data_IF_164101251685
#
_entry.id   IF_164101251685
#
_cell.length_a   1.000
_cell.length_b   1.000
_cell.length_c   1.000
_cell.angle_alpha   90.00
_cell.angle_beta   90.00
_cell.angle_gamma   90.00
#
_symmetry.space_group_name_H-M   'P 1'
#
loop_
_entity.id
_entity.type
_entity.pdbx_description
1 polymer ?
#
# COMPACT_ATOMS: atom_id res chain seq x y z
N UNK A 1 -27.34 -44.20 -25.83
CA UNK A 1 -26.79 -43.72 -26.40
C UNK A 1 -26.71 -42.18 -25.01
N UNK A 2 -26.15 -42.25 -24.18
CA UNK A 2 -25.96 -41.15 -22.92
C UNK A 2 -24.89 -40.13 -23.70
N UNK A 3 -24.58 -39.03 -23.92
CA UNK A 3 -24.44 -37.89 -23.59
C UNK A 3 -23.67 -36.71 -22.52
N UNK A 4 -22.53 -37.46 -22.01
CA UNK A 4 -21.87 -36.86 -20.74
C UNK A 4 -21.84 -35.88 -20.73
N UNK A 5 -22.22 -34.31 -20.67
CA UNK A 5 -22.14 -32.64 -21.17
C UNK A 5 -20.97 -33.11 -19.69
N UNK A 6 -19.56 -32.77 -19.81
CA UNK A 6 -18.93 -31.85 -18.75
C UNK A 6 -18.66 -30.97 -18.82
N UNK A 7 -19.06 -29.77 -17.91
CA UNK A 7 -19.31 -28.97 -17.50
C UNK A 7 -17.65 -28.68 -16.94
N UNK A 8 -16.52 -28.22 -17.75
CA UNK A 8 -15.67 -27.29 -17.27
C UNK A 8 -16.06 -26.05 -16.36
N UNK A 9 -15.33 -25.80 -15.35
CA UNK A 9 -15.62 -25.05 -14.57
C UNK A 9 -14.58 -23.74 -14.55
N UNK A 10 -14.34 -23.11 -15.39
CA UNK A 10 -13.09 -21.99 -15.25
C UNK A 10 -13.14 -21.47 -14.00
N UNK A 11 -12.22 -21.66 -13.56
CA UNK A 11 -12.03 -20.52 -12.06
C UNK A 11 -11.57 -19.51 -12.82
N UNK A 12 -11.95 -18.53 -12.61
CA UNK A 12 -11.36 -16.91 -12.82
C UNK A 12 -10.88 -16.72 -11.57
N UNK A 13 -9.01 -16.82 -11.35
CA UNK A 13 -8.82 -16.19 -10.43
C UNK A 13 -8.78 -15.31 -10.74
N UNK A 14 -9.20 -13.96 -10.02
CA UNK A 14 -9.26 -12.76 -9.70
C UNK A 14 -7.52 -12.03 -9.24
N UNK A 15 -6.84 -12.27 -10.03
CA UNK A 15 -5.45 -11.80 -9.35
C UNK A 15 -5.55 -10.32 -9.23
N UNK A 16 -5.57 -9.71 -8.10
CA UNK A 16 -5.55 -8.22 -7.33
C UNK A 16 -4.28 -8.18 -7.49
N UNK A 17 -3.32 -7.61 -8.77
CA UNK A 17 -2.30 -7.14 -8.77
C UNK A 17 -2.92 -5.94 -7.91
N UNK A 18 -1.69 -6.11 -7.32
CA UNK A 18 -1.13 -4.46 -6.62
C UNK A 18 -0.61 -3.77 -7.50
N UNK A 19 -1.51 -2.66 -7.57
CA UNK A 19 -1.19 -1.39 -8.61
C UNK A 19 0.04 -0.22 -8.44
N UNK A 20 1.01 -1.55 -9.07
CA UNK A 20 2.36 -0.64 -9.30
C UNK A 20 2.01 0.82 -10.06
N UNK A 21 2.76 1.38 -9.54
CA UNK A 21 2.80 3.18 -10.31
C UNK A 21 2.79 2.75 -11.78
N UNK A 22 1.73 3.02 -12.71
CA UNK A 22 2.06 3.52 -14.03
C UNK A 22 2.94 3.31 -14.89
N UNK A 23 3.95 3.16 -15.46
CA UNK A 23 5.27 3.34 -15.98
C UNK A 23 4.42 3.71 -17.56
N UNK A 24 4.69 4.25 -18.16
CA UNK A 24 4.31 4.58 -19.25
C UNK A 24 4.57 3.57 -20.09
N UNK A 25 4.24 2.95 -21.23
CA UNK A 25 4.50 2.25 -22.56
C UNK A 25 5.60 2.60 -23.16
N UNK A 26 6.61 1.23 -23.44
CA UNK A 26 8.32 2.30 -23.80
C UNK A 26 8.82 2.65 -22.70
N UNK A 27 8.63 2.87 -21.42
CA UNK A 27 9.54 3.75 -20.65
C UNK A 27 11.07 2.40 -20.11
N UNK A 28 12.36 2.46 -20.14
CA UNK A 28 13.19 1.93 -19.90
C UNK A 28 13.50 1.99 -18.65
N UNK A 29 13.30 0.71 -18.06
CA UNK A 29 13.68 1.07 -16.54
C UNK A 29 15.20 0.86 -16.46
N UNK A 30 16.15 1.54 -15.71
CA UNK A 30 17.54 0.85 -14.87
C UNK A 30 17.53 -0.05 -14.64
N UNK A 31 18.55 -1.01 -14.95
CA UNK A 31 18.52 -1.87 -14.96
C UNK A 31 18.89 -2.31 -12.96
N UNK A 32 19.83 -1.16 -12.17
CA UNK A 32 20.43 -1.30 -11.09
C UNK A 32 18.72 -0.67 -9.82
N UNK A 33 17.67 -0.56 -10.74
CA UNK A 33 16.88 0.22 -9.50
C UNK A 33 17.10 1.29 -8.84
N UNK A 34 18.13 2.01 -9.43
CA UNK A 34 18.77 2.74 -8.54
C UNK A 34 18.15 4.15 -8.51
N UNK A 35 17.83 4.73 -7.07
CA UNK A 35 17.26 6.26 -7.15
C UNK A 35 18.06 7.34 -5.84
N UNK A 36 18.66 8.39 -6.07
CA UNK A 36 19.16 9.51 -5.34
C UNK A 36 18.04 10.30 -5.65
N UNK A 37 17.54 10.58 -4.08
CA UNK A 37 16.47 11.55 -3.67
C UNK A 37 17.15 12.85 -2.82
N UNK A 38 16.99 13.88 -2.95
CA UNK A 38 17.41 14.86 -2.18
C UNK A 38 16.61 15.15 -1.30
N UNK A 39 17.08 15.05 -0.04
CA UNK A 39 16.44 14.99 1.47
C UNK A 39 15.89 16.69 1.83
N UNK A 40 17.28 17.47 1.37
CA UNK A 40 16.70 19.08 1.78
C UNK A 40 18.04 18.99 3.07
N UNK A 41 17.37 18.29 3.76
CA UNK A 41 18.85 18.55 5.37
C UNK A 41 18.57 17.22 5.82
N UNK A 42 19.03 16.77 6.92
CA UNK A 42 19.46 15.38 7.41
C UNK A 42 18.34 15.06 8.54
N UNK A 43 17.46 14.22 8.67
CA UNK A 43 16.70 14.14 9.41
C UNK A 43 17.32 13.69 11.03
N UNK A 44 16.50 14.71 11.62
CA UNK A 44 17.14 15.03 13.39
C UNK A 44 16.53 13.40 13.89
N UNK A 45 15.35 12.64 13.87
CA UNK A 45 14.66 11.37 13.84
C UNK A 45 14.36 10.46 12.69
N UNK A 46 14.74 9.11 13.03
CA UNK A 46 13.51 8.39 12.30
C UNK A 46 12.41 7.44 13.17
N UNK A 47 12.48 8.09 14.24
CA UNK A 47 11.32 7.52 15.19
C UNK A 47 10.20 8.55 14.55
N UNK A 48 9.13 7.73 14.16
CA UNK A 48 8.30 8.99 13.79
C UNK A 48 6.99 9.18 14.52
N UNK A 49 7.42 9.12 15.86
CA UNK A 49 6.41 9.60 17.32
C UNK A 49 7.95 10.81 17.86
N UNK A 50 8.48 11.47 16.97
CA UNK A 50 9.90 12.39 17.29
C UNK A 50 9.78 12.84 15.83
N UNK A 51 9.29 12.74 14.77
CA UNK A 51 9.24 13.49 13.52
C UNK A 51 8.44 14.94 13.66
N UNK A 52 9.24 15.92 13.84
CA UNK A 52 9.08 17.22 13.49
C UNK A 52 9.28 18.14 12.23
N UNK A 53 9.83 17.60 11.35
CA UNK A 53 10.30 18.26 10.06
C UNK A 53 9.58 16.74 8.56
N UNK A 54 9.61 18.29 7.43
CA UNK A 54 9.63 17.79 6.33
C UNK A 54 10.52 16.81 6.00
N UNK A 55 12.02 16.75 6.56
CA UNK A 55 13.06 15.70 6.23
C UNK A 55 12.84 14.43 6.82
N UNK A 56 12.90 14.30 8.16
CA UNK A 56 11.80 12.93 8.54
C UNK A 56 10.58 12.69 7.82
N UNK A 57 9.96 13.47 7.89
CA UNK A 57 8.49 12.89 6.85
C UNK A 57 8.71 12.28 5.46
N UNK A 58 9.83 13.23 5.08
CA UNK A 58 9.74 12.43 3.82
C UNK A 58 10.00 10.85 3.87
N UNK A 59 11.46 11.00 4.81
CA UNK A 59 11.87 9.06 5.15
C UNK A 59 11.08 8.57 5.60
N UNK A 60 10.04 8.65 6.42
CA UNK A 60 9.08 7.89 7.11
C UNK A 60 7.66 7.29 5.87
N UNK A 61 8.10 8.00 5.27
CA UNK A 61 6.86 8.15 3.87
C UNK A 61 7.42 6.76 3.26
N UNK A 62 8.51 6.86 3.13
CA UNK A 62 9.80 5.77 2.34
C UNK A 62 9.47 4.24 3.30
N UNK A 63 9.46 4.59 4.37
CA UNK A 63 9.63 3.31 5.28
C UNK A 63 8.47 3.04 6.38
N UNK A 64 7.13 4.00 6.25
CA UNK A 64 6.25 2.88 7.50
C UNK A 64 4.92 3.46 6.35
N UNK A 65 4.12 2.09 6.21
CA UNK A 65 2.83 2.49 5.91
C UNK A 65 1.99 2.59 6.59
N UNK A 66 0.68 3.21 6.92
CA UNK A 66 -0.37 3.91 7.54
C UNK A 66 -1.55 2.90 7.27
N UNK A 67 -2.58 3.12 8.14
CA UNK A 67 -3.40 2.70 7.70
C UNK A 67 -4.37 2.79 6.27
N UNK A 68 -3.93 4.00 6.06
CA UNK A 68 -4.67 4.73 4.68
C UNK A 68 -3.23 5.46 4.06
N UNK A 69 -3.16 5.13 2.89
CA UNK A 69 -2.36 6.72 1.99
C UNK A 69 -3.00 7.11 1.20
N UNK A 70 -2.24 7.96 0.42
CA UNK A 70 -2.69 8.92 -0.19
C UNK A 70 -2.19 8.95 -1.97
N UNK A 71 -3.05 9.29 -3.40
CA UNK A 71 -2.69 9.14 -4.33
C UNK A 71 -1.59 10.60 -4.51
N UNK A 72 -0.77 10.44 -5.82
CA UNK A 72 -0.91 11.75 -6.63
C UNK A 72 -1.32 12.91 -6.27
N UNK A 73 -2.97 12.72 -6.33
CA UNK A 73 -3.86 13.66 -6.31
C UNK A 73 -4.32 14.08 -5.10
N UNK A 74 -4.21 13.34 -4.36
CA UNK A 74 -4.34 13.44 -3.16
C UNK A 74 -5.37 12.82 -2.14
N UNK A 75 -5.55 11.60 -2.56
CA UNK A 75 -7.53 10.71 -2.67
C UNK A 75 -6.85 9.62 -2.08
N UNK A 76 -7.54 9.40 -0.58
CA UNK A 76 -7.40 8.43 0.09
C UNK A 76 -7.49 7.06 -0.69
N UNK A 77 -6.49 6.59 -0.23
CA UNK A 77 -6.06 5.14 -0.64
C UNK A 77 -5.72 4.05 0.14
N UNK A 78 -6.31 2.73 0.11
CA UNK A 78 -5.72 1.65 1.44
C UNK A 78 -5.05 1.61 1.42
N UNK A 79 -4.30 1.44 2.71
CA UNK A 79 -2.99 0.97 3.16
C UNK A 79 -2.76 -0.28 3.89
N UNK A 80 -2.47 -0.42 5.26
CA UNK A 80 -2.69 -1.83 6.12
C UNK A 80 -3.79 -1.75 6.38
N UNK A 81 -5.09 -0.88 6.49
CA UNK A 81 -6.64 -1.30 6.52
C UNK A 81 -7.08 -1.33 4.65
N UNK A 82 -7.83 -2.39 4.21
CA UNK A 82 -7.89 -2.67 2.71
C UNK A 82 -9.78 -1.54 2.59
N UNK A 83 -10.08 -1.45 3.84
CA UNK A 83 -11.04 -0.21 4.13
C UNK A 83 -11.70 0.02 4.98
N UNK A 84 -12.09 0.67 5.42
CA UNK A 84 -13.11 1.78 6.39
C UNK A 84 -14.18 2.32 6.19
N UNK A 85 -15.03 2.70 7.64
CA UNK A 85 -16.17 3.21 7.39
C UNK A 85 -16.31 3.95 9.09
N UNK A 86 -17.02 4.89 9.16
CA UNK A 86 -17.26 5.77 10.51
C UNK A 86 -19.07 5.84 10.73
N UNK A 87 -19.18 6.42 11.76
CA UNK A 87 -20.45 6.14 12.54
C UNK A 87 -21.09 7.74 12.01
N UNK A 88 -22.26 7.73 11.69
CA UNK A 88 -23.23 9.47 11.09
C UNK A 88 -22.46 10.17 12.33
N UNK A 89 -22.11 10.58 13.22
CA UNK A 89 -21.25 11.32 14.09
C UNK A 89 -20.03 11.39 14.32
N UNK A 90 -19.09 10.83 13.58
CA UNK A 90 -17.85 10.64 13.25
C UNK A 90 -17.34 10.18 14.31
N UNK A 91 -17.62 9.91 15.51
CA UNK A 91 -16.79 9.83 16.97
C UNK A 91 -16.34 7.94 16.57
N UNK A 92 -16.60 7.61 15.99
CA UNK A 92 -16.30 6.15 15.99
C UNK A 92 -15.56 5.60 14.17
N UNK A 93 -14.54 5.10 14.10
CA UNK A 93 -13.84 5.17 12.80
C UNK A 93 -13.62 3.41 13.20
N UNK A 94 -14.06 2.70 12.11
CA UNK A 94 -13.80 1.22 12.46
C UNK A 94 -12.96 0.90 10.98
N UNK A 95 -11.37 0.32 11.24
CA UNK A 95 -10.68 -0.13 10.18
C UNK A 95 -10.69 -1.90 10.12
N UNK A 96 -10.88 -2.22 8.77
CA UNK A 96 -10.68 -3.22 8.51
C UNK A 96 -9.22 -3.63 7.78
N UNK A 97 -8.24 -4.16 8.59
CA UNK A 97 -6.86 -4.71 8.13
C UNK A 97 -7.20 -5.47 6.93
N UNK A 98 -6.33 -5.77 6.22
CA UNK A 98 -5.76 -6.70 5.12
C UNK A 98 -4.79 -8.21 5.74
N UNK A 99 -5.56 -8.94 5.57
CA UNK A 99 -5.27 -10.30 5.97
C UNK A 99 -3.23 -10.72 5.79
N UNK A 100 -2.91 -10.01 4.78
CA UNK A 100 -1.45 -10.47 4.27
C UNK A 100 -0.19 -9.02 4.83
N UNK A 101 -1.03 -8.24 6.00
CA UNK A 101 -0.28 -6.91 5.80
C UNK A 101 0.97 -7.70 7.43
N UNK A 102 2.04 -7.66 7.28
CA UNK A 102 2.93 -8.50 8.07
C UNK A 102 4.29 -6.98 8.36
N UNK A 103 4.64 -7.11 9.67
CA UNK A 103 5.67 -6.02 10.17
C UNK A 103 7.13 -6.54 10.06
N UNK A 104 8.01 -5.72 9.71
CA UNK A 104 9.51 -5.94 9.08
C UNK A 104 9.83 -7.20 9.48
N UNK A 105 9.98 -7.80 10.66
CA UNK A 105 10.06 -8.86 11.18
C UNK A 105 9.23 -10.42 10.40
N UNK A 106 8.30 -9.79 10.09
CA UNK A 106 7.79 -10.67 9.14
C UNK A 106 6.07 -11.06 10.40
N UNK A 107 6.49 -10.73 11.08
CA UNK A 107 5.04 -10.80 12.02
C UNK A 107 3.78 -10.77 11.54
N UNK A 108 2.49 -11.17 11.45
CA UNK A 108 1.61 -10.78 11.03
C UNK A 108 0.87 -9.31 11.90
N UNK A 109 0.07 -8.25 11.05
CA UNK A 109 -0.46 -6.88 12.03
C UNK A 109 -1.99 -7.27 12.50
N UNK A 110 -2.20 -7.36 13.54
CA UNK A 110 -3.51 -7.81 13.86
C UNK A 110 -3.97 -6.34 15.09
#
# INVERSE_FOLDING_TARGET
MQHKLLFSAIALALSYSAQAVIVPEGTQLDEKQHIVINNGAEPQSFDPQKTEGVPESSVAYQLLEGLVTSDSEGKLQPGVAESWENTPDFKTWTFHLRKDAKWSNGDPVT
#
